data_IF_882112135513
#
_entry.id   IF_882112135513
#
_cell.length_a   1.000
_cell.length_b   1.000
_cell.length_c   1.000
_cell.angle_alpha   90.00
_cell.angle_beta   90.00
_cell.angle_gamma   90.00
#
_symmetry.space_group_name_H-M   'P 1'
#
loop_
_entity.id
_entity.type
_entity.pdbx_description
1 polymer ?
#
# COMPACT_ATOMS: atom_id res chain seq x y z
N UNK A 1 1.80 -22.70 -6.51
CA UNK A 1 1.84 -21.44 -6.12
C UNK A 1 0.34 -20.99 -6.64
N UNK A 2 0.24 -20.67 -7.83
CA UNK A 2 -0.76 -20.61 -8.43
C UNK A 2 -2.26 -20.62 -7.54
N UNK A 3 -2.57 -21.38 -7.42
CA UNK A 3 -3.38 -22.39 -6.80
C UNK A 3 -4.30 -20.43 -5.05
N UNK A 4 -2.33 -20.62 -4.60
CA UNK A 4 -2.43 -19.78 -3.09
C UNK A 4 -2.74 -18.61 -3.91
N UNK A 5 -2.28 -18.01 -4.62
CA UNK A 5 -2.48 -16.73 -5.58
C UNK A 5 -4.14 -16.53 -6.09
N UNK A 6 -4.57 -17.46 -6.67
CA UNK A 6 -6.33 -17.24 -6.99
C UNK A 6 -6.88 -17.03 -5.99
N UNK A 7 -6.26 -17.85 -4.59
CA UNK A 7 -7.14 -17.77 -2.86
C UNK A 7 -6.75 -16.12 -2.82
N UNK A 8 -5.66 -16.21 -2.28
CA UNK A 8 -5.39 -14.13 -1.62
C UNK A 8 -5.84 -13.48 -2.95
N UNK A 9 -5.90 -13.49 -4.62
CA UNK A 9 -6.25 -12.44 -5.22
C UNK A 9 -8.02 -12.37 -5.24
N UNK A 10 -8.53 -13.72 -5.08
CA UNK A 10 -10.73 -13.83 -4.78
C UNK A 10 -10.49 -12.90 -3.32
N UNK A 11 -10.03 -13.59 -2.30
CA UNK A 11 -10.47 -12.67 -0.91
C UNK A 11 -9.97 -11.62 -0.68
N UNK A 12 -8.70 -10.85 -1.42
CA UNK A 12 -8.95 -9.18 -1.43
C UNK A 12 -9.74 -8.41 -2.54
N UNK A 13 -9.81 -9.40 -3.84
CA UNK A 13 -10.36 -8.45 -4.51
C UNK A 13 -12.39 -8.74 -4.57
N UNK A 14 -12.93 -9.24 -3.48
CA UNK A 14 -14.00 -10.10 -3.34
C UNK A 14 -14.38 -9.86 -2.00
N UNK A 15 -13.90 -9.04 -0.98
CA UNK A 15 -13.76 -9.21 0.48
C UNK A 15 -15.44 -9.33 0.61
N UNK A 16 -16.54 -8.90 0.80
CA UNK A 16 -17.80 -8.87 0.95
C UNK A 16 -18.19 -10.66 0.89
N UNK A 17 -17.91 -11.12 -0.82
CA UNK A 17 -17.74 -12.41 -0.85
C UNK A 17 -17.41 -13.89 -0.17
N UNK A 18 -16.14 -13.42 0.36
CA UNK A 18 -15.39 -14.14 1.30
C UNK A 18 -16.08 -14.45 2.70
N UNK A 19 -16.67 -13.50 2.82
CA UNK A 19 -17.61 -13.76 4.44
C UNK A 19 -18.14 -15.06 4.41
N UNK A 20 -19.50 -15.18 3.53
CA UNK A 20 -20.51 -16.20 3.55
C UNK A 20 -19.71 -17.22 3.08
N UNK A 21 -18.70 -17.61 1.97
CA UNK A 21 -17.33 -18.36 1.75
C UNK A 21 -17.08 -19.02 3.01
N UNK A 22 -16.33 -18.37 3.63
CA UNK A 22 -15.68 -18.83 4.78
C UNK A 22 -16.42 -19.26 6.26
N UNK A 23 -17.73 -18.53 6.28
CA UNK A 23 -19.10 -19.60 7.46
C UNK A 23 -18.96 -20.81 6.77
N UNK A 24 -19.53 -21.08 5.04
CA UNK A 24 -20.06 -22.27 4.96
C UNK A 24 -18.31 -23.13 4.83
N UNK A 25 -17.56 -22.94 4.53
CA UNK A 25 -16.13 -23.65 4.75
C UNK A 25 -15.60 -24.42 5.88
N UNK A 26 -15.86 -23.18 7.04
CA UNK A 26 -16.32 -23.41 8.28
C UNK A 26 -17.27 -24.52 8.87
N UNK A 27 -18.51 -24.34 8.57
CA UNK A 27 -19.07 -25.34 8.60
C UNK A 27 -19.17 -26.60 8.12
N UNK A 28 -18.92 -26.89 6.89
CA UNK A 28 -18.63 -27.98 6.36
C UNK A 28 -17.20 -28.95 6.75
N UNK A 29 -16.39 -27.58 7.06
CA UNK A 29 -15.04 -28.58 7.84
C UNK A 29 -15.50 -29.10 9.01
N UNK A 30 -16.41 -28.65 9.77
CA UNK A 30 -16.74 -28.63 10.97
C UNK A 30 -17.55 -29.54 10.67
N UNK A 31 -18.29 -29.98 9.99
CA UNK A 31 -19.37 -31.21 9.72
C UNK A 31 -18.87 -32.37 9.47
N UNK A 32 -18.02 -32.07 8.77
CA UNK A 32 -16.39 -33.22 8.55
C UNK A 32 -16.26 -33.57 10.07
N UNK A 33 -15.66 -33.03 10.24
CA UNK A 33 -14.76 -33.73 11.45
C UNK A 33 -15.65 -33.88 12.83
N UNK A 34 -16.66 -33.13 13.11
CA UNK A 34 -18.13 -34.07 13.59
C UNK A 34 -18.09 -35.03 13.77
N UNK A 35 -18.62 -35.20 12.44
CA UNK A 35 -18.95 -36.89 12.11
C UNK A 35 -17.44 -38.18 11.72
N UNK A 36 -16.27 -37.66 11.77
CA UNK A 36 -15.77 -38.06 12.20
C UNK A 36 -14.87 -38.56 13.84
N UNK A 37 -14.92 -37.00 14.17
CA UNK A 37 -14.35 -37.09 16.06
C UNK A 37 -16.07 -37.87 16.60
N UNK A 38 -16.66 -37.82 16.10
CA UNK A 38 -18.14 -37.86 16.91
C UNK A 38 -18.48 -36.73 17.88
N UNK A 39 -18.10 -35.51 17.72
CA UNK A 39 -18.49 -34.62 18.41
C UNK A 39 -18.80 -33.51 18.24
N UNK A 40 -20.28 -32.45 18.26
CA UNK A 40 -20.94 -31.82 17.65
C UNK A 40 -20.39 -30.28 17.89
N UNK A 41 -18.86 -30.25 18.92
CA UNK A 41 -17.96 -29.11 19.17
C UNK A 41 -17.79 -28.23 17.97
N UNK A 42 -17.70 -29.34 17.03
CA UNK A 42 -16.37 -28.67 15.68
C UNK A 42 -17.56 -27.61 14.43
N UNK A 43 -18.77 -28.16 15.11
CA UNK A 43 -19.62 -26.99 14.11
C UNK A 43 -19.14 -25.58 14.65
N UNK A 44 -18.28 -25.40 15.90
CA UNK A 44 -18.07 -23.66 15.69
C UNK A 44 -17.06 -23.13 15.22
N UNK A 45 -16.09 -24.26 14.36
CA UNK A 45 -15.57 -23.35 12.87
C UNK A 45 -16.36 -22.55 12.27
N UNK A 46 -17.56 -23.07 11.57
CA UNK A 46 -17.98 -21.43 11.03
C UNK A 46 -18.24 -20.30 11.99
N UNK A 47 -18.14 -20.33 13.17
CA UNK A 47 -17.85 -18.87 14.25
C UNK A 47 -16.78 -18.55 13.78
N UNK A 48 -15.85 -19.35 13.55
CA UNK A 48 -14.28 -18.94 13.42
C UNK A 48 -14.37 -18.49 11.70
N UNK A 49 -14.74 -19.44 10.84
CA UNK A 49 -14.99 -18.78 9.60
C UNK A 49 -15.81 -17.47 9.81
N UNK A 50 -16.62 -17.19 10.29
CA UNK A 50 -17.26 -16.23 10.01
C UNK A 50 -15.96 -14.88 10.92
N UNK A 51 -15.66 -15.07 11.84
CA UNK A 51 -14.83 -14.14 12.73
C UNK A 51 -13.37 -13.39 11.36
N UNK A 52 -13.05 -15.22 10.82
CA UNK A 52 -12.30 -14.78 9.25
C UNK A 52 -12.43 -14.11 8.38
N UNK A 53 -13.60 -14.25 7.94
CA UNK A 53 -14.38 -13.27 6.73
C UNK A 53 -14.78 -12.12 7.00
N UNK A 54 -15.28 -11.11 8.44
CA UNK A 54 -14.80 -10.32 8.98
C UNK A 54 -13.50 -9.89 8.83
N UNK A 55 -12.80 -10.36 9.43
CA UNK A 55 -11.37 -9.54 9.81
C UNK A 55 -10.95 -9.70 7.75
N UNK A 56 -11.39 -10.25 6.88
CA UNK A 56 -11.08 -10.53 5.63
C UNK A 56 -11.38 -9.48 4.89
N UNK A 57 -12.26 -9.01 5.11
CA UNK A 57 -13.36 -7.52 4.49
C UNK A 57 -12.35 -6.05 4.45
N UNK A 58 -11.76 -5.99 5.63
CA UNK A 58 -10.60 -5.02 6.17
C UNK A 58 -9.00 -5.31 5.70
N UNK A 59 -8.28 -6.61 5.76
CA UNK A 59 -7.56 -7.19 5.29
C UNK A 59 -6.73 -7.91 4.07
N UNK A 60 -7.84 -8.53 3.53
CA UNK A 60 -7.59 -9.05 2.28
C UNK A 60 -6.83 -8.02 1.20
N UNK A 61 -7.31 -7.46 0.67
CA UNK A 61 -6.28 -6.41 0.01
C UNK A 61 -4.39 -6.57 0.57
N UNK A 62 -4.48 -6.39 2.09
CA UNK A 62 -3.43 -6.14 2.87
C UNK A 62 -2.42 -7.64 2.55
N UNK A 63 -3.38 -8.96 2.85
CA UNK A 63 -3.11 -10.38 2.66
C UNK A 63 -2.45 -10.77 1.47
N UNK A 64 -3.19 -9.94 0.40
CA UNK A 64 -2.90 -10.30 -0.87
C UNK A 64 -1.33 -9.49 -1.14
N UNK A 65 -1.14 -8.58 -0.80
CA UNK A 65 -0.39 -7.52 -1.19
C UNK A 65 0.97 -8.04 -0.49
N UNK A 66 0.92 -8.41 0.74
CA UNK A 66 1.96 -9.09 1.52
C UNK A 66 2.32 -10.47 0.78
N UNK A 67 1.35 -11.32 0.36
CA UNK A 67 1.78 -12.66 -0.10
C UNK A 67 2.43 -12.23 -1.62
N UNK A 68 2.03 -11.49 -2.58
CA UNK A 68 2.94 -10.96 -3.52
C UNK A 68 4.27 -10.30 -3.73
N UNK A 69 4.45 -9.85 -2.48
CA UNK A 69 5.56 -9.03 -2.07
C UNK A 69 6.13 -10.67 -1.84
N UNK A 70 5.94 -11.21 -1.21
CA UNK A 70 6.79 -12.56 -0.62
C UNK A 70 7.09 -13.13 -1.68
N UNK A 71 6.58 -13.87 -2.97
CA UNK A 71 6.62 -14.63 -3.77
C UNK A 71 6.30 -14.22 -5.03
N UNK A 72 5.92 -12.38 -5.64
CA UNK A 72 6.09 -12.33 -6.81
C UNK A 72 7.11 -12.09 -7.34
N UNK A 73 7.30 -11.63 -8.86
CA UNK A 73 8.21 -10.99 -9.85
C UNK A 73 8.05 -9.93 -9.94
N UNK A 74 9.09 -9.03 -10.25
CA UNK A 74 9.06 -7.36 -10.66
C UNK A 74 8.34 -7.63 -11.96
N UNK A 75 7.61 -6.28 -12.21
CA UNK A 75 6.98 -5.83 -13.42
C UNK A 75 7.26 -4.41 -12.98
N UNK A 76 6.37 -3.52 -14.12
CA UNK A 76 5.96 -2.90 -14.36
C UNK A 76 4.99 -2.02 -14.84
N UNK A 77 3.98 -1.32 -14.24
CA UNK A 77 2.68 -0.95 -14.84
C UNK A 77 2.34 0.22 -14.90
N UNK A 78 1.54 0.90 -15.78
CA UNK A 78 0.83 1.88 -16.09
C UNK A 78 -0.88 1.71 -15.80
N UNK A 79 -1.38 2.92 -14.96
CA UNK A 79 -3.24 3.28 -15.17
C UNK A 79 -3.01 4.14 -16.55
N UNK A 80 -4.31 3.08 -17.10
CA UNK A 80 -4.88 3.73 -18.95
C UNK A 80 -5.94 4.59 -18.26
N UNK A 81 -6.77 3.76 -17.65
CA UNK A 81 -8.13 4.12 -17.06
C UNK A 81 -8.39 4.62 -15.70
N UNK A 82 -8.89 5.95 -15.27
CA UNK A 82 -9.59 5.87 -14.25
C UNK A 82 -10.94 6.70 -14.05
N UNK A 83 -12.03 5.91 -13.30
CA UNK A 83 -13.32 6.57 -13.00
C UNK A 83 -13.57 6.58 -12.22
N UNK A 84 -14.60 7.27 -11.89
CA UNK A 84 -15.23 7.70 -10.77
C UNK A 84 -16.39 6.50 -10.79
N UNK A 85 -16.51 5.69 -9.44
CA UNK A 85 -17.78 4.95 -9.55
C UNK A 85 -19.04 5.43 -8.80
N UNK A 86 -20.42 4.59 -8.76
CA UNK A 86 -21.30 5.30 -7.93
C UNK A 86 -20.95 5.11 -6.47
N UNK A 87 -20.28 3.91 -6.26
CA UNK A 87 -19.72 3.54 -4.56
C UNK A 87 -19.27 4.84 -3.39
N UNK A 88 -19.48 4.53 -2.39
CA UNK A 88 -19.03 5.39 -1.76
C UNK A 88 -18.39 4.83 -0.45
N UNK A 89 -17.54 5.75 0.18
CA UNK A 89 -16.88 4.96 1.58
C UNK A 89 -16.56 6.11 2.21
N UNK A 90 -16.79 6.68 3.61
CA UNK A 90 -16.28 7.43 4.33
C UNK A 90 -16.67 8.49 3.73
N UNK A 91 -17.58 9.31 2.62
CA UNK A 91 -17.98 10.33 2.12
C UNK A 91 -17.36 10.54 0.73
N UNK A 92 -15.96 9.62 0.84
CA UNK A 92 -15.32 9.53 -0.32
C UNK A 92 -15.77 8.52 -1.95
N UNK A 93 -15.53 8.61 -2.93
CA UNK A 93 -15.95 7.82 -3.62
C UNK A 93 -14.87 7.02 -4.14
N UNK A 94 -15.30 5.90 -4.43
CA UNK A 94 -14.05 4.76 -5.04
C UNK A 94 -13.95 4.65 -6.04
N UNK A 95 -12.84 4.78 -6.86
CA UNK A 95 -12.74 4.71 -7.92
C UNK A 95 -11.69 3.47 -8.35
N UNK A 96 -12.32 3.50 -9.72
CA UNK A 96 -11.95 1.82 -10.71
C UNK A 96 -10.84 2.33 -11.82
N UNK A 97 -10.20 1.11 -11.47
CA UNK A 97 -8.56 1.53 -12.45
C UNK A 97 -8.52 0.69 -13.41
N UNK A 98 -8.46 1.11 -15.13
CA UNK A 98 -7.54 -0.49 -15.47
C UNK A 98 -5.76 -0.02 -15.73
N UNK A 99 -5.50 -0.72 -15.94
CA UNK A 99 -3.98 -0.62 -16.27
C UNK A 99 -3.06 -2.08 -17.08
N UNK A 100 -1.90 -1.94 -17.23
CA UNK A 100 -1.24 -2.86 -18.12
C UNK A 100 0.18 -2.58 -17.27
N UNK A 101 -0.17 -3.98 -16.98
CA UNK A 101 1.18 -4.46 -16.63
C UNK A 101 2.40 -5.17 -17.83
N UNK A 102 3.61 -4.64 -17.68
CA UNK A 102 4.48 -4.98 -18.47
C UNK A 102 5.26 -6.22 -17.33
N UNK A 103 5.29 -7.84 -17.79
CA UNK A 103 5.68 -8.66 -16.99
C UNK A 103 7.03 -9.04 -17.78
N UNK A 104 8.25 -9.58 -16.55
CA UNK A 104 9.35 -9.57 -16.90
C UNK A 104 9.83 -10.06 -18.10
N UNK A 105 9.13 -11.37 -18.63
CA UNK A 105 9.32 -11.24 -20.14
C UNK A 105 8.34 -10.90 -21.43
N UNK A 106 8.19 -9.47 -20.57
CA UNK A 106 7.96 -8.59 -22.03
C UNK A 106 6.56 -8.37 -22.56
N UNK A 107 6.02 -9.10 -21.98
CA UNK A 107 4.13 -9.48 -22.28
C UNK A 107 3.44 -8.22 -21.57
N UNK A 108 1.97 -8.01 -22.50
CA UNK A 108 1.26 -6.98 -21.80
C UNK A 108 0.52 -7.42 -21.32
N UNK A 109 -0.07 -7.18 -19.56
CA UNK A 109 -0.94 -8.03 -19.34
C UNK A 109 -2.28 -6.90 -18.58
N UNK A 110 -3.34 -6.78 -18.97
CA UNK A 110 -4.48 -5.97 -18.41
C UNK A 110 -4.89 -6.64 -17.36
N UNK A 111 -4.71 -5.34 -15.77
CA UNK A 111 -5.80 -6.11 -15.20
C UNK A 111 -6.32 -4.59 -14.35
N UNK A 112 -7.27 -4.95 -13.51
CA UNK A 112 -8.00 -3.68 -12.84
C UNK A 112 -7.82 -3.98 -11.58
N UNK A 113 -8.79 -3.05 -10.58
CA UNK A 113 -8.79 -2.80 -9.20
C UNK A 113 -9.61 -1.33 -8.92
N UNK A 114 -9.73 -1.67 -7.79
CA UNK A 114 -10.12 -0.32 -7.24
C UNK A 114 -9.45 0.44 -6.10
N UNK A 115 -10.52 1.40 -5.29
CA UNK A 115 -9.54 2.02 -4.26
C UNK A 115 -9.13 1.16 -3.32
N UNK A 116 -10.38 0.34 -3.48
CA UNK A 116 -10.53 -1.00 -1.61
C UNK A 116 -9.88 -2.11 -2.21
N UNK A 117 -9.97 -3.05 -3.03
CA UNK A 117 -8.88 -3.63 -3.26
C UNK A 117 -7.70 -3.71 -4.09
N UNK A 118 -7.31 -2.61 -4.04
CA UNK A 118 -5.87 -1.92 -4.53
C UNK A 118 -4.69 -2.70 -3.26
N UNK A 119 -3.84 -3.39 -3.70
CA UNK A 119 -2.85 -4.19 -2.95
C UNK A 119 -1.54 -3.08 -3.32
N UNK A 120 -1.49 -2.34 -1.84
CA UNK A 120 -0.58 -1.97 -1.86
C UNK A 120 0.67 -2.39 -1.03
N UNK A 121 2.14 -2.09 -1.14
CA UNK A 121 3.53 -2.17 -0.81
C UNK A 121 4.15 -1.05 -0.43
N UNK A 122 4.87 -0.50 0.86
CA UNK A 122 4.83 -1.48 2.20
C UNK A 122 3.03 -1.27 2.14
N UNK A 123 2.37 -2.07 3.45
CA UNK A 123 1.34 -2.27 3.79
C UNK A 123 0.87 -0.65 4.96
N UNK A 124 0.39 -0.17 4.75
CA UNK A 124 0.02 1.24 5.40
C UNK A 124 -1.43 1.92 5.66
N UNK A 125 -1.84 2.62 6.13
CA UNK A 125 -3.32 2.66 6.93
C UNK A 125 -3.63 3.96 5.62
N UNK A 126 -2.70 4.13 4.36
CA UNK A 126 -3.53 5.14 3.58
C UNK A 126 -2.98 4.51 2.03
N UNK A 127 -4.64 5.04 1.17
CA UNK A 127 -4.35 4.26 -0.40
C UNK A 127 -3.95 5.39 -1.18
N UNK A 128 -3.04 5.27 -1.53
CA UNK A 128 -1.83 6.28 -2.50
C UNK A 128 -1.65 4.75 -3.57
N UNK A 129 -2.16 5.91 -4.38
CA UNK A 129 -2.60 5.19 -6.27
C UNK A 129 -1.59 5.96 -6.68
N UNK A 130 -0.77 5.52 -8.00
CA UNK A 130 -0.21 6.08 -9.17
C UNK A 130 -0.64 6.92 -9.63
N UNK A 131 -0.06 8.18 -10.44
CA UNK A 131 -1.24 9.01 -11.39
C UNK A 131 -1.22 8.21 -12.56
N UNK A 132 -2.27 8.28 -13.40
CA UNK A 132 -2.79 7.99 -14.63
C UNK A 132 -1.36 8.22 -15.91
N UNK A 133 -1.18 7.33 -16.11
CA UNK A 133 -0.31 8.01 -17.51
C UNK A 133 1.32 7.77 -16.84
N UNK A 134 1.67 7.36 -15.36
CA UNK A 134 2.87 7.60 -14.83
C UNK A 134 3.45 5.67 -14.53
N UNK A 135 4.20 5.54 -14.85
CA UNK A 135 4.72 3.81 -14.99
C UNK A 135 5.25 4.26 -13.51
N UNK A 136 4.70 2.77 -12.90
CA UNK A 136 5.25 2.47 -11.66
C UNK A 136 5.48 0.75 -11.13
N UNK A 137 6.37 0.50 -10.14
CA UNK A 137 6.93 -0.80 -10.23
C UNK A 137 6.30 -1.32 -9.54
N UNK A 138 5.93 -2.64 -9.80
CA UNK A 138 4.68 -3.70 -9.27
C UNK A 138 5.90 -4.97 -9.58
N UNK A 139 4.99 -5.89 -8.36
CA UNK A 139 5.05 -7.35 -7.99
C UNK A 139 3.94 -7.67 -8.55
N UNK A 140 4.14 -9.07 -9.63
CA UNK A 140 2.82 -10.25 -10.07
C UNK A 140 3.10 -11.44 -9.47
N UNK A 141 1.71 -12.46 -9.85
CA UNK A 141 2.56 -13.61 -9.42
C UNK A 141 2.46 -14.45 -10.40
N UNK A 142 3.66 -15.02 -11.33
CA UNK A 142 3.77 -15.87 -12.76
C UNK A 142 2.97 -16.58 -12.67
N UNK A 143 1.85 -16.41 -14.03
CA UNK A 143 0.56 -17.68 -13.98
C UNK A 143 -0.45 -17.24 -13.59
N UNK A 144 -0.45 -16.02 -12.99
CA UNK A 144 -1.46 -15.45 -12.23
C UNK A 144 -1.43 -14.35 -12.48
N UNK A 145 -1.36 -13.58 -13.32
CA UNK A 145 -0.18 -12.05 -13.57
C UNK A 145 -1.49 -11.24 -13.36
N UNK A 146 -3.13 -11.95 -13.03
CA UNK A 146 -3.64 -10.84 -12.31
C UNK A 146 -3.64 -10.30 -10.65
N UNK A 147 -3.28 -10.65 -10.00
CA UNK A 147 -2.65 -10.76 -8.75
C UNK A 147 -1.63 -10.45 -8.74
N UNK A 148 -1.72 -8.37 -8.79
CA UNK A 148 -0.74 -7.28 -8.77
C UNK A 148 -0.39 -7.20 -7.47
N UNK A 149 0.83 -6.47 -7.19
CA UNK A 149 1.22 -5.47 -5.76
C UNK A 149 1.88 -4.17 -6.24
N UNK A 150 1.54 -3.47 -6.17
CA UNK A 150 1.76 -1.56 -6.46
C UNK A 150 3.11 -1.55 -5.23
N UNK A 151 4.70 -1.31 -5.95
CA UNK A 151 5.43 -1.12 -4.99
C UNK A 151 5.89 -0.09 -4.69
N UNK A 152 4.98 0.53 -3.69
CA UNK A 152 5.05 2.42 -3.63
C UNK A 152 6.22 3.18 -3.59
N UNK A 153 7.06 2.41 -2.50
CA UNK A 153 8.32 3.20 -1.97
C UNK A 153 9.56 3.49 -3.09
N UNK A 154 8.89 2.13 -4.27
CA UNK A 154 10.58 1.76 -5.15
C UNK A 154 9.83 2.78 -6.22
N UNK A 155 8.15 3.12 -6.26
CA UNK A 155 7.74 3.61 -7.58
C UNK A 155 8.52 5.11 -7.48
N UNK A 156 8.14 5.61 -8.83
CA UNK A 156 8.73 7.02 -8.78
C UNK A 156 7.76 8.37 -7.88
N UNK A 157 6.30 7.54 -7.84
CA UNK A 157 5.66 8.43 -7.44
C UNK A 157 5.40 8.57 -5.61
N UNK A 158 5.87 7.32 -5.66
CA UNK A 158 6.02 6.85 -4.10
C UNK A 158 7.37 7.30 -2.99
N UNK A 159 8.24 7.18 -3.56
CA UNK A 159 9.59 7.94 -3.76
C UNK A 159 9.49 9.96 -3.89
N UNK A 160 8.41 10.42 -4.57
CA UNK A 160 7.88 11.53 -4.37
C UNK A 160 7.73 12.39 -3.08
N UNK A 161 6.67 11.20 -2.83
CA UNK A 161 6.23 11.53 -1.92
C UNK A 161 6.39 11.23 -0.35
N UNK A 162 7.42 10.42 -0.39
CA UNK A 162 8.73 9.88 0.72
C UNK A 162 9.21 11.57 1.18
N UNK A 163 9.43 11.79 -0.04
CA UNK A 163 10.19 13.05 -0.01
C UNK A 163 9.66 14.60 0.43
N UNK A 164 8.46 15.01 -0.03
CA UNK A 164 7.46 15.65 0.57
C UNK A 164 7.22 15.04 1.55
N UNK A 165 6.91 14.11 2.00
CA UNK A 165 6.68 13.81 3.44
C UNK A 165 8.13 14.63 4.85
N UNK A 166 9.15 13.95 4.03
CA UNK A 166 10.53 13.90 4.88
C UNK A 166 10.81 15.58 5.15
N UNK A 167 10.22 16.45 4.14
CA UNK A 167 10.64 17.86 3.70
C UNK A 167 9.56 18.58 5.11
N UNK A 168 8.37 17.90 5.33
CA UNK A 168 7.28 18.49 5.73
C UNK A 168 7.97 19.60 7.69
N UNK A 169 8.55 18.68 8.19
CA UNK A 169 9.24 19.01 9.57
C UNK A 169 10.33 20.56 8.91
N UNK A 170 10.69 20.13 8.27
CA UNK A 170 11.65 21.42 7.49
C UNK A 170 10.88 22.41 7.70
N UNK A 171 10.00 22.30 6.65
CA UNK A 171 8.73 23.49 6.40
C UNK A 171 8.32 24.08 7.52
N UNK A 172 8.28 23.53 8.46
CA UNK A 172 7.20 23.48 10.05
C UNK A 172 8.18 24.81 10.47
N UNK A 173 9.34 23.74 10.70
CA UNK A 173 10.33 24.65 11.67
C UNK A 173 10.98 25.88 11.20
N UNK A 174 11.06 26.00 9.71
CA UNK A 174 11.65 26.82 9.08
C UNK A 174 10.14 28.34 9.30
N UNK A 175 9.39 28.13 9.06
CA UNK A 175 7.68 28.80 9.46
C UNK A 175 7.60 29.33 11.21
N UNK A 176 8.13 28.51 11.65
CA UNK A 176 7.95 28.66 13.17
C UNK A 176 9.18 29.92 13.88
N UNK A 177 10.73 29.55 12.88
CA UNK A 177 11.47 30.14 13.07
C UNK A 177 11.35 31.71 12.46
N UNK A 178 10.77 31.58 11.46
CA UNK A 178 10.37 33.29 10.61
C UNK A 178 9.50 34.16 11.37
N UNK A 179 8.45 33.13 11.99
CA UNK A 179 7.82 33.76 12.90
C UNK A 179 8.10 34.53 14.08
N UNK A 180 9.14 33.74 14.71
CA UNK A 180 9.68 34.61 15.68
C UNK A 180 11.55 34.08 15.61
N UNK A 181 12.10 35.48 14.91
CA UNK A 181 13.61 35.18 14.25
C UNK A 181 14.57 34.70 16.16
N UNK A 182 13.83 35.71 16.74
CA UNK A 182 14.74 35.37 18.10
C UNK A 182 15.01 34.72 19.09
N UNK A 183 13.95 33.52 18.78
CA UNK A 183 14.10 32.52 19.85
C UNK A 183 14.70 31.32 19.09
N UNK A 184 15.58 31.21 20.37
CA UNK A 184 16.91 30.01 20.22
C UNK A 184 16.66 28.74 19.82
N UNK A 185 15.09 28.61 20.53
CA UNK A 185 14.40 26.83 20.94
C UNK A 185 14.02 26.86 18.84
N UNK A 186 13.45 27.67 18.39
CA UNK A 186 13.12 27.38 17.20
C UNK A 186 14.18 27.45 16.17
N UNK A 187 15.42 28.02 16.39
CA UNK A 187 16.18 28.06 15.54
C UNK A 187 17.41 26.43 15.52
N UNK A 188 17.30 25.67 16.88
CA UNK A 188 17.57 24.42 17.18
C UNK A 188 16.75 23.94 16.72
N UNK A 189 15.25 23.40 16.33
CA UNK A 189 14.34 22.55 16.08
C UNK A 189 14.73 22.58 14.34
N UNK A 190 14.88 24.36 14.10
CA UNK A 190 14.96 24.01 12.42
C UNK A 190 16.42 23.30 12.05
N UNK A 191 17.59 23.55 12.74
CA UNK A 191 18.96 23.26 12.53
C UNK A 191 18.71 21.36 13.03
N UNK A 192 17.76 21.07 13.43
CA UNK A 192 17.78 19.36 14.09
C UNK A 192 16.98 18.83 12.71
N UNK A 193 16.10 19.21 12.11
CA UNK A 193 15.27 18.54 11.09
C UNK A 193 16.19 19.26 10.03
N UNK A 194 16.73 19.88 9.62
CA UNK A 194 17.72 20.08 8.62
C UNK A 194 18.41 19.13 8.80
N UNK A 195 19.41 18.80 9.38
CA UNK A 195 20.29 17.63 9.88
C UNK A 195 19.70 16.24 9.30
N UNK A 196 18.74 15.68 10.10
CA UNK A 196 17.89 14.62 10.10
C UNK A 196 17.41 14.58 8.51
N UNK A 197 16.99 15.63 7.96
CA UNK A 197 16.71 15.70 6.42
C UNK A 197 18.12 15.17 5.53
N UNK A 198 18.83 16.09 5.94
CA UNK A 198 20.24 15.40 5.32
C UNK A 198 20.85 14.15 5.34
N UNK A 199 20.81 13.86 6.55
CA UNK A 199 21.59 12.67 7.13
C UNK A 199 20.73 11.18 5.79
N UNK A 200 19.27 11.53 6.01
CA UNK A 200 18.07 10.79 5.43
C UNK A 200 18.22 10.70 4.14
N UNK A 201 18.32 11.64 3.16
CA UNK A 201 17.67 11.87 2.05
C UNK A 201 18.70 12.64 0.82
N UNK A 202 20.01 12.88 1.93
CA UNK A 202 21.01 13.56 0.83
C UNK A 202 21.43 12.81 -0.50
N UNK A 203 21.17 11.78 -0.60
CA UNK A 203 21.50 10.87 -2.32
C UNK A 203 20.09 10.86 -2.79
N UNK A 204 18.98 10.77 -2.14
CA UNK A 204 17.98 10.72 -2.82
C UNK A 204 17.24 11.94 -3.17
N UNK A 205 17.25 13.33 -2.35
CA UNK A 205 16.81 14.30 -3.25
C UNK A 205 17.57 14.93 -4.21
N UNK A 206 17.22 16.00 -5.03
CA UNK A 206 17.32 16.61 -5.85
C UNK A 206 18.79 17.51 -5.32
N UNK A 207 20.05 17.31 -6.32
CA UNK A 207 20.83 18.10 -5.47
C UNK A 207 21.17 19.33 -5.20
N UNK A 208 20.11 20.61 -5.89
CA UNK A 208 19.43 21.83 -5.80
C UNK A 208 18.99 21.99 -4.09
N UNK A 209 18.12 21.11 -3.53
CA UNK A 209 17.63 21.17 -2.38
C UNK A 209 18.88 20.55 -1.59
N UNK A 210 19.51 19.96 -1.74
CA UNK A 210 20.71 19.07 -0.34
C UNK A 210 21.20 20.46 -0.58
N UNK A 211 21.76 21.05 -1.69
CA UNK A 211 22.73 22.04 -1.44
C UNK A 211 22.14 23.59 -0.42
N UNK A 212 20.64 23.81 -0.87
CA UNK A 212 19.84 24.96 0.09
C UNK A 212 20.48 24.38 1.20
N UNK A 213 20.04 23.48 1.71
CA UNK A 213 19.61 23.12 3.33
C UNK A 213 21.03 22.78 3.86
N UNK A 214 22.06 22.38 3.11
CA UNK A 214 23.60 23.07 3.73
C UNK A 214 23.72 24.14 3.91
N UNK A 215 23.45 24.94 2.89
CA UNK A 215 23.79 26.50 3.30
C UNK A 215 22.98 27.30 4.37
N UNK A 216 21.84 26.92 4.44
CA UNK A 216 20.93 27.20 5.52
C UNK A 216 21.65 26.43 7.32
N UNK A 217 21.94 25.33 6.97
CA UNK A 217 22.51 25.07 8.27
C UNK A 217 23.61 25.64 8.38
N UNK A 218 24.41 26.12 7.71
CA UNK A 218 25.98 26.58 7.89
C UNK A 218 25.85 27.91 8.33
N UNK A 219 24.99 28.76 7.33
CA UNK A 219 24.31 30.05 7.97
C UNK A 219 24.25 30.05 9.28
N UNK A 220 22.96 29.15 10.21
CA UNK A 220 22.75 29.28 11.54
C UNK A 220 23.72 28.36 12.29
N UNK A 221 25.29 28.15 11.68
CA UNK A 221 26.27 27.52 12.57
C UNK A 221 27.04 28.97 13.33
N UNK A 222 27.01 30.07 12.47
CA UNK A 222 27.70 31.13 12.36
C UNK A 222 27.10 32.19 13.75
#
# INVERSE_FOLDING_TARGET
>A
MTALAAIFYFLGQHSLWSLPLLVLAGLAVGACLARWLGHPAWYALGIAGFVAGMANVFTGPMANALFVHAFGTYGSAVITHAEQTSSQLNEQYVWAYDAVLKTADGRDVKFHFDTLSASLYPVRNEIELPPKGERFVVKYMPGFERSVVIMRDESPFGRRRLLQRARAPVERARAQLAASPGNDGFRQEYRQALRQFLDAYQHDAPPGLVQQYRNELQAMGS
#
